data_IF_503042937027
#
_entry.id   IF_503042937027
#
_cell.length_a   1.000
_cell.length_b   1.000
_cell.length_c   1.000
_cell.angle_alpha   90.00
_cell.angle_beta   90.00
_cell.angle_gamma   90.00
#
_symmetry.space_group_name_H-M   'P 1'
#
loop_
_entity.id
_entity.type
_entity.pdbx_description
1 polymer ?
#
# COMPACT_ATOMS: atom_id res chain seq x y z
N UNK A 1 29.36 15.95 37.06
CA UNK A 1 29.55 15.30 38.50
C UNK A 1 28.86 13.96 37.69
N UNK A 2 29.30 12.45 37.39
CA UNK A 2 28.99 11.57 37.15
C UNK A 2 28.17 11.22 37.86
N UNK A 3 26.81 10.92 37.94
CA UNK A 3 25.79 10.09 38.87
C UNK A 3 26.29 8.52 39.19
N UNK A 4 27.02 8.37 38.12
CA UNK A 4 27.24 5.78 37.44
C UNK A 4 25.94 5.80 37.30
N UNK A 5 24.90 6.45 37.30
CA UNK A 5 23.64 6.04 36.03
C UNK A 5 24.10 5.61 34.97
N UNK A 6 23.51 4.32 34.82
CA UNK A 6 23.55 4.06 33.09
C UNK A 6 22.57 5.12 32.41
N UNK A 7 23.25 4.62 31.24
CA UNK A 7 22.57 5.59 29.99
C UNK A 7 21.17 4.76 29.23
N UNK A 8 20.57 5.53 29.06
CA UNK A 8 19.38 4.93 27.83
C UNK A 8 18.45 5.55 27.29
N UNK A 9 18.00 5.34 26.29
CA UNK A 9 17.74 5.96 25.37
C UNK A 9 18.17 7.13 24.67
N UNK A 10 17.73 8.11 23.93
CA UNK A 10 18.09 9.42 23.69
C UNK A 10 18.92 10.35 24.55
N UNK A 11 20.34 10.33 24.10
CA UNK A 11 21.37 11.45 24.81
C UNK A 11 22.24 11.90 24.05
N UNK A 12 21.87 13.41 24.16
CA UNK A 12 22.60 14.38 23.64
C UNK A 12 24.05 14.48 24.27
N UNK A 13 25.12 14.14 23.36
CA UNK A 13 26.65 14.26 24.01
C UNK A 13 27.24 15.36 23.42
N UNK A 14 28.54 15.64 23.10
CA UNK A 14 29.39 16.39 22.81
C UNK A 14 29.27 16.77 21.66
N UNK A 15 29.26 15.40 20.56
CA UNK A 15 29.60 15.23 19.39
C UNK A 15 28.23 15.17 18.58
N UNK A 16 26.94 15.12 19.44
CA UNK A 16 25.17 14.86 18.88
C UNK A 16 24.50 13.91 19.84
N UNK A 17 23.53 13.65 19.04
CA UNK A 17 22.42 12.61 19.44
C UNK A 17 22.82 11.21 19.45
N UNK A 18 22.85 10.85 20.53
CA UNK A 18 22.82 9.14 20.50
C UNK A 18 22.05 8.21 21.27
N UNK A 19 21.91 7.28 20.75
CA UNK A 19 20.77 6.35 21.35
C UNK A 19 21.55 4.91 22.15
N UNK A 20 21.25 4.76 23.37
CA UNK A 20 21.49 3.97 24.30
C UNK A 20 20.41 2.92 24.06
N UNK A 21 20.45 1.56 24.36
CA UNK A 21 19.12 0.51 24.18
C UNK A 21 19.35 0.25 25.96
N UNK A 22 18.12 -0.21 26.59
CA UNK A 22 17.71 -0.59 28.09
C UNK A 22 19.10 -1.71 28.72
N UNK A 23 19.80 -1.98 27.84
CA UNK A 23 21.18 -3.08 28.46
C UNK A 23 22.35 -1.36 28.61
N UNK A 24 21.94 -0.02 28.14
CA UNK A 24 23.17 0.89 27.93
C UNK A 24 24.50 0.74 27.14
N UNK A 25 24.14 -0.32 25.90
CA UNK A 25 25.06 -0.33 25.16
C UNK A 25 24.39 0.75 23.94
N UNK A 26 25.26 1.13 23.48
CA UNK A 26 25.40 2.76 22.29
C UNK A 26 24.50 1.56 20.86
N UNK A 27 23.95 2.15 20.53
CA UNK A 27 23.52 1.61 19.35
C UNK A 27 24.17 2.17 18.17
N UNK A 28 23.84 1.33 16.76
CA UNK A 28 24.63 1.79 15.37
C UNK A 28 23.54 1.56 14.54
N UNK A 29 23.22 2.09 13.17
CA UNK A 29 22.69 1.59 12.62
C UNK A 29 21.01 2.45 12.46
N UNK A 30 19.77 1.52 11.76
CA UNK A 30 18.71 1.60 11.65
C UNK A 30 18.37 1.70 13.31
N UNK A 31 17.64 2.82 13.78
CA UNK A 31 16.77 2.64 14.71
C UNK A 31 14.93 2.98 14.25
N UNK A 32 14.16 2.24 15.19
CA UNK A 32 12.85 3.03 14.45
C UNK A 32 12.48 3.54 16.30
N UNK A 33 12.16 4.77 16.78
CA UNK A 33 11.76 4.83 17.65
C UNK A 33 10.64 5.97 17.48
N UNK A 34 9.75 6.21 18.59
CA UNK A 34 8.36 6.76 18.38
C UNK A 34 7.43 7.19 16.60
N UNK A 35 7.79 5.86 16.41
CA UNK A 35 6.95 5.65 15.13
C UNK A 35 8.35 6.19 13.79
N UNK A 36 9.05 6.76 14.01
CA UNK A 36 10.20 7.39 13.01
C UNK A 36 11.39 6.55 13.37
N UNK A 37 11.76 6.52 11.87
CA UNK A 37 13.26 5.81 12.39
C UNK A 37 14.29 6.97 11.77
N UNK A 38 15.64 6.49 12.36
CA UNK A 38 16.55 7.51 12.77
C UNK A 38 18.11 6.31 11.97
N UNK A 39 19.10 7.10 12.17
CA UNK A 39 20.36 6.13 11.50
C UNK A 39 21.42 7.06 12.39
N UNK A 40 21.65 5.52 13.03
CA UNK A 40 22.77 6.15 13.85
C UNK A 40 24.14 5.43 12.86
N UNK A 41 25.30 6.26 13.26
CA UNK A 41 26.84 5.97 12.69
C UNK A 41 27.20 4.64 12.99
N UNK A 42 27.04 3.64 12.41
CA UNK A 42 27.95 2.60 13.24
C UNK A 42 28.95 2.90 14.23
N UNK A 43 30.21 3.54 13.31
CA UNK A 43 31.49 3.84 13.94
C UNK A 43 31.17 4.51 15.37
N UNK A 44 30.51 5.00 15.39
CA UNK A 44 30.76 6.76 15.86
C UNK A 44 29.49 6.63 17.01
N UNK A 45 28.27 6.53 16.30
CA UNK A 45 27.01 6.27 17.49
C UNK A 45 26.41 7.57 17.25
N UNK A 46 26.62 8.54 16.48
CA UNK A 46 26.49 9.54 16.34
C UNK A 46 24.55 9.51 14.94
N UNK A 47 23.67 10.28 15.45
CA UNK A 47 22.57 10.11 14.91
C UNK A 47 22.63 10.71 13.84
N UNK A 48 22.88 10.63 12.17
CA UNK A 48 22.24 11.56 11.16
C UNK A 48 21.22 11.89 11.01
N UNK A 49 21.75 13.86 10.43
CA UNK A 49 20.88 14.55 10.48
C UNK A 49 20.86 15.51 8.88
N UNK A 50 22.71 15.07 8.14
CA UNK A 50 22.48 15.22 6.72
C UNK A 50 22.10 14.04 6.24
N UNK A 51 22.31 14.08 4.55
CA UNK A 51 21.81 12.91 3.39
C UNK A 51 22.78 11.85 4.02
N UNK A 52 22.55 10.73 3.97
CA UNK A 52 23.64 9.58 3.87
C UNK A 52 23.01 8.57 2.70
N UNK A 53 24.68 8.72 1.55
CA UNK A 53 25.02 7.29 0.46
C UNK A 53 25.17 6.11 1.83
N UNK A 54 24.26 5.16 1.38
CA UNK A 54 24.17 3.52 1.81
C UNK A 54 23.41 2.87 0.34
N UNK A 55 24.22 1.88 0.01
CA UNK A 55 23.53 0.91 -0.56
C UNK A 55 23.63 1.39 -1.93
N UNK A 56 23.86 2.39 -2.46
CA UNK A 56 23.60 3.01 -4.02
C UNK A 56 22.40 3.76 -3.23
N UNK A 57 21.71 3.83 -2.75
CA UNK A 57 20.78 4.81 -2.27
C UNK A 57 21.21 6.25 -1.23
N UNK A 58 20.54 7.32 -1.69
CA UNK A 58 20.73 8.26 -1.08
C UNK A 58 19.64 8.99 0.14
N UNK A 59 19.76 8.78 1.49
CA UNK A 59 18.79 8.65 2.22
C UNK A 59 18.44 10.30 3.22
N UNK A 60 17.51 10.28 3.08
CA UNK A 60 17.48 12.30 3.24
C UNK A 60 16.87 12.31 4.65
N UNK A 61 17.13 12.67 5.72
CA UNK A 61 17.12 13.50 7.15
C UNK A 61 16.34 14.71 7.00
N UNK A 62 15.23 15.12 8.10
CA UNK A 62 15.42 16.08 8.69
C UNK A 62 16.04 16.55 9.91
N UNK A 63 15.82 18.13 10.25
CA UNK A 63 16.49 18.31 11.19
C UNK A 63 16.17 17.71 12.73
N UNK A 64 15.47 16.86 12.99
CA UNK A 64 14.86 16.37 13.78
C UNK A 64 16.22 14.90 14.19
N UNK A 65 16.22 14.59 12.77
CA UNK A 65 16.74 13.42 12.28
C UNK A 65 16.68 12.04 11.62
N UNK A 66 14.93 12.41 11.96
CA UNK A 66 14.07 11.41 11.36
C UNK A 66 13.98 11.25 10.08
N UNK A 67 13.81 10.15 8.96
CA UNK A 67 14.23 9.73 7.78
C UNK A 67 12.64 10.43 6.78
N UNK A 68 12.92 10.85 5.68
CA UNK A 68 12.19 11.19 4.97
C UNK A 68 11.98 10.99 3.76
N UNK A 69 13.10 10.06 3.37
CA UNK A 69 12.53 9.09 2.40
C UNK A 69 14.04 8.80 1.94
N UNK A 70 14.35 8.30 0.97
CA UNK A 70 15.11 8.48 -0.41
C UNK A 70 15.01 9.87 -1.55
N UNK A 71 16.55 10.39 -1.65
CA UNK A 71 16.65 10.50 -3.14
C UNK A 71 16.65 9.78 -3.69
N UNK A 72 15.39 9.93 -4.06
CA UNK A 72 15.02 8.44 -5.36
C UNK A 72 15.85 9.48 -6.59
N UNK A 73 16.68 8.56 -7.56
CA UNK A 73 16.65 9.58 -8.98
C UNK A 73 15.34 9.62 -9.40
N UNK A 74 14.68 10.36 -10.39
CA UNK A 74 13.82 11.15 -10.71
C UNK A 74 13.31 9.66 -11.77
N UNK A 75 11.67 8.64 -10.87
CA UNK A 75 11.65 7.93 -11.44
C UNK A 75 11.44 6.71 -10.44
N UNK A 76 11.67 6.94 -9.63
CA UNK A 76 12.05 5.06 -8.73
C UNK A 76 10.77 5.17 -7.24
N UNK A 77 10.36 4.71 -6.98
CA UNK A 77 9.03 4.47 -6.24
C UNK A 77 9.68 4.47 -4.41
N UNK A 78 9.31 4.85 -3.74
CA UNK A 78 10.13 5.28 -2.40
C UNK A 78 9.20 3.92 -1.55
N UNK A 79 10.25 3.47 -0.95
CA UNK A 79 10.43 2.26 -0.09
C UNK A 79 9.27 3.03 1.81
N UNK A 80 7.76 2.26 2.03
CA UNK A 80 7.29 2.99 3.35
C UNK A 80 7.09 1.42 3.89
N UNK A 81 7.01 1.87 5.11
CA UNK A 81 6.40 0.88 6.50
C UNK A 81 4.93 1.51 6.43
N UNK A 82 3.87 2.27 5.84
CA UNK A 82 2.84 2.29 5.94
C UNK A 82 1.94 2.82 4.97
N UNK A 83 0.87 2.53 4.82
CA UNK A 83 0.40 3.32 3.32
C UNK A 83 0.29 4.80 3.62
N UNK A 84 0.27 5.52 2.57
CA UNK A 84 -0.20 7.14 2.44
C UNK A 84 -1.60 6.95 1.40
N UNK A 85 -1.81 8.14 2.06
CA UNK A 85 -3.65 8.45 1.14
C UNK A 85 -4.83 7.46 1.05
N UNK A 86 -4.36 6.39 1.81
CA UNK A 86 -5.88 5.95 1.97
C UNK A 86 -7.15 6.93 2.50
N UNK A 87 -6.45 7.87 2.67
CA UNK A 87 -7.39 8.82 2.76
C UNK A 87 -8.65 8.55 3.26
N UNK A 88 -9.37 7.86 3.76
CA UNK A 88 -10.71 7.70 4.20
C UNK A 88 -11.24 6.49 4.56
N UNK A 89 -11.47 6.29 5.73
CA UNK A 89 -12.36 5.71 6.05
C UNK A 89 -13.45 5.66 5.39
N UNK A 90 -13.56 6.87 5.11
CA UNK A 90 -14.78 6.80 4.18
C UNK A 90 -15.25 6.57 2.32
N UNK A 91 -14.69 5.68 2.33
CA UNK A 91 -15.16 5.12 0.80
C UNK A 91 -16.57 4.47 0.43
N UNK A 92 -17.22 5.88 0.52
CA UNK A 92 -18.75 5.12 0.55
C UNK A 92 -18.57 4.90 -0.93
N UNK A 93 -19.65 3.54 -1.09
CA UNK A 93 -19.87 3.02 -2.46
C UNK A 93 -21.13 4.03 -3.02
N UNK A 94 -20.50 4.99 -4.11
CA UNK A 94 -21.43 6.00 -4.87
C UNK A 94 -21.67 5.52 -6.26
N UNK A 95 -22.39 5.92 -7.26
CA UNK A 95 -22.81 5.97 -8.25
C UNK A 95 -21.32 6.05 -9.15
N UNK A 96 -21.56 5.19 -10.05
CA UNK A 96 -20.54 4.65 -10.99
C UNK A 96 -19.30 3.91 -10.91
N UNK A 97 -18.95 4.15 -9.41
CA UNK A 97 -18.18 2.87 -8.59
C UNK A 97 -17.99 1.78 -8.79
N UNK A 98 -16.91 0.63 -8.62
CA UNK A 98 -16.60 -0.54 -9.19
C UNK A 98 -15.36 -1.27 -8.60
N UNK A 99 -15.73 -2.32 -8.35
CA UNK A 99 -14.49 -3.47 -7.66
C UNK A 99 -15.09 -4.30 -6.43
N UNK A 100 -14.12 -4.96 -5.86
CA UNK A 100 -14.71 -5.70 -4.80
C UNK A 100 -15.34 -5.57 -3.93
N UNK A 101 -15.57 -4.75 -3.40
CA UNK A 101 -16.55 -4.10 -2.08
C UNK A 101 -17.45 -4.13 -2.69
N UNK A 102 -17.98 -3.15 -3.81
CA UNK A 102 -19.25 -3.21 -4.59
C UNK A 102 -19.62 -4.19 -5.11
N UNK A 103 -18.79 -5.49 -5.39
CA UNK A 103 -19.22 -6.54 -5.24
C UNK A 103 -19.89 -7.79 -4.02
N UNK A 104 -19.23 -7.33 -3.40
CA UNK A 104 -19.47 -7.85 -1.98
C UNK A 104 -20.92 -7.77 -1.51
N UNK A 105 -21.14 -6.47 -1.28
CA UNK A 105 -22.76 -5.45 -1.32
C UNK A 105 -23.62 -5.90 -2.02
N UNK A 106 -23.29 -6.80 -3.63
CA UNK A 106 -24.30 -6.90 -4.33
C UNK A 106 -24.58 -8.27 -4.29
N UNK A 107 -23.84 -9.03 -3.98
CA UNK A 107 -24.29 -10.50 -3.39
C UNK A 107 -24.59 -10.33 -2.26
N UNK A 108 -24.58 -9.00 -1.42
CA UNK A 108 -25.49 -9.27 0.10
C UNK A 108 -26.88 -8.99 -0.30
N UNK A 109 -26.95 -7.74 -1.22
CA UNK A 109 -28.24 -7.52 -1.78
C UNK A 109 -29.02 -8.47 -2.20
N UNK A 110 -28.49 -9.38 -3.22
CA UNK A 110 -29.25 -10.25 -3.94
C UNK A 110 -29.39 -10.28 -5.41
N UNK A 111 -27.88 -8.71 -5.63
CA UNK A 111 -28.16 -8.40 -6.97
C UNK A 111 -27.12 -9.34 -7.91
N UNK A 112 -25.93 -9.78 -7.09
CA UNK A 112 -24.97 -10.61 -7.81
C UNK A 112 -25.27 -11.99 -9.11
N UNK A 113 -25.06 -11.66 -9.85
CA UNK A 113 -25.10 -12.73 -11.23
C UNK A 113 -24.06 -13.60 -11.63
N UNK A 114 -23.09 -12.69 -11.94
CA UNK A 114 -22.63 -13.51 -12.71
C UNK A 114 -20.92 -12.64 -12.56
N UNK A 115 -19.79 -13.06 -13.41
CA UNK A 115 -18.65 -12.47 -13.18
C UNK A 115 -18.11 -11.11 -14.03
N UNK A 116 -19.96 -10.76 -14.28
CA UNK A 116 -19.49 -9.15 -14.66
C UNK A 116 -18.71 -8.01 -13.90
N UNK A 117 -18.59 -6.97 -14.47
CA UNK A 117 -17.99 -5.91 -13.46
C UNK A 117 -19.49 -5.33 -12.67
N UNK A 118 -19.00 -5.47 -11.28
CA UNK A 118 -19.57 -5.17 -10.02
C UNK A 118 -19.57 -3.61 -9.85
N UNK A 119 -21.15 -2.57 -10.24
CA UNK A 119 -20.51 -1.68 -10.62
C UNK A 119 -21.76 -0.58 -9.58
N UNK A 120 -21.60 0.29 -9.11
CA UNK A 120 -22.72 0.62 -8.11
C UNK A 120 -24.01 1.67 -9.34
N UNK A 121 -25.12 1.09 -9.83
CA UNK A 121 -25.82 1.22 -11.23
C UNK A 121 -27.53 1.28 -10.11
N UNK A 122 -28.36 2.13 -10.93
CA UNK A 122 -29.64 1.83 -10.88
C UNK A 122 -30.07 1.02 -10.23
N UNK A 123 -29.82 -0.18 -10.52
CA UNK A 123 -30.70 -1.26 -9.75
C UNK A 123 -29.84 -1.23 -8.28
N UNK A 124 -28.33 -1.32 -7.84
CA UNK A 124 -27.61 -1.25 -6.98
C UNK A 124 -28.13 -0.07 -6.06
N UNK A 125 -28.42 1.21 -6.47
CA UNK A 125 -28.87 2.07 -5.38
C UNK A 125 -30.55 2.22 -5.00
N UNK A 126 -31.30 1.29 -6.27
CA UNK A 126 -32.76 1.23 -5.38
C UNK A 126 -32.73 -0.11 -4.60
N UNK A 127 -32.10 -1.26 -4.66
CA UNK A 127 -31.84 -2.33 -3.29
C UNK A 127 -30.70 -2.02 -2.22
N UNK A 128 -30.38 -0.66 -2.25
CA UNK A 128 -29.59 -0.36 -1.01
C UNK A 128 -30.36 0.33 -0.06
N UNK A 129 -31.04 1.39 -0.90
CA UNK A 129 -32.70 2.51 -0.49
C UNK A 129 -33.45 1.26 0.00
N UNK A 130 -33.90 0.23 -0.14
CA UNK A 130 -34.56 -0.76 0.18
C UNK A 130 -33.75 -0.86 1.61
N UNK A 131 -32.80 -1.17 1.69
CA UNK A 131 -31.76 -2.08 2.37
C UNK A 131 -31.80 -1.20 3.88
N UNK A 132 -31.60 0.14 3.35
CA UNK A 132 -31.60 1.31 4.37
C UNK A 132 -32.83 1.63 4.71
N UNK A 133 -34.08 1.73 4.49
CA UNK A 133 -35.42 1.55 4.92
C UNK A 133 -35.42 0.80 6.00
N UNK A 134 -35.10 -1.35 5.57
CA UNK A 134 -35.92 -1.90 6.70
C UNK A 134 -34.45 -1.88 7.33
N UNK A 135 -33.55 -1.80 7.53
CA UNK A 135 -32.83 -1.71 8.47
C UNK A 135 -32.52 -0.34 9.59
N UNK A 136 -33.67 0.63 9.27
CA UNK A 136 -33.93 2.19 10.19
C UNK A 136 -32.86 3.09 9.90
N UNK A 137 -32.11 3.14 8.67
CA UNK A 137 -31.05 3.62 8.16
C UNK A 137 -31.32 5.06 7.51
N UNK A 138 -30.77 5.69 7.21
CA UNK A 138 -30.70 7.20 6.73
C UNK A 138 -31.03 6.63 5.23
N UNK A 139 -31.98 7.16 4.30
CA UNK A 139 -31.95 6.32 2.84
C UNK A 139 -31.86 7.29 2.06
N UNK A 140 -30.46 6.93 1.70
CA UNK A 140 -29.90 7.40 0.93
C UNK A 140 -29.56 7.02 -0.16
N UNK A 141 -29.22 5.95 -0.74
CA UNK A 141 -28.81 4.92 -2.02
C UNK A 141 -27.46 4.90 -1.70
N UNK A 142 -26.56 5.27 -1.09
CA UNK A 142 -25.11 5.27 -0.78
C UNK A 142 -24.43 4.21 0.30
N UNK A 143 -23.96 3.33 -0.05
CA UNK A 143 -23.41 2.39 1.10
C UNK A 143 -22.17 3.32 1.78
N UNK A 144 -22.67 3.93 2.85
CA UNK A 144 -21.33 4.23 3.95
C UNK A 144 -20.86 3.00 5.11
N UNK A 145 -20.40 3.60 5.51
CA UNK A 145 -19.71 2.47 6.94
C UNK A 145 -20.79 1.96 8.01
N UNK A 146 -21.70 2.48 8.03
CA UNK A 146 -23.10 2.43 9.14
C UNK A 146 -23.80 1.23 8.09
N UNK A 147 -23.82 1.81 6.93
CA UNK A 147 -24.67 0.58 5.39
C UNK A 147 -24.40 -0.86 5.70
N UNK A 148 -22.95 -0.91 5.68
CA UNK A 148 -21.99 -1.70 5.29
C UNK A 148 -22.04 -2.51 6.46
N UNK A 149 -21.79 -2.30 8.02
CA UNK A 149 -22.04 -2.52 9.18
C UNK A 149 -23.44 -3.25 9.56
N UNK A 150 -24.27 -2.71 9.20
CA UNK A 150 -25.71 -3.31 8.64
C UNK A 150 -26.26 -4.45 8.21
N UNK A 151 -24.88 -4.62 6.69
CA UNK A 151 -25.35 -5.49 5.70
C UNK A 151 -25.02 -6.92 6.49
N UNK A 152 -24.34 -6.51 7.54
CA UNK A 152 -23.07 -7.88 8.04
C UNK A 152 -22.71 -8.47 7.05
N UNK A 153 -22.11 -8.16 6.43
CA UNK A 153 -21.12 -8.76 5.24
C UNK A 153 -20.32 -10.03 5.30
N UNK A 154 -20.01 -9.87 6.52
CA UNK A 154 -18.94 -11.03 6.65
C UNK A 154 -17.42 -10.57 6.63
N UNK A 155 -17.47 -9.28 5.87
CA UNK A 155 -15.82 -8.47 5.61
C UNK A 155 -16.08 -6.94 6.54
N UNK A 156 -14.58 -6.93 6.46
CA UNK A 156 -14.66 -5.36 7.19
C UNK A 156 -14.65 -4.47 6.01
N UNK A 157 -15.00 -3.07 6.75
CA UNK A 157 -14.99 -1.88 5.81
C UNK A 157 -13.28 -1.81 4.73
N UNK A 158 -12.94 -2.07 5.35
CA UNK A 158 -11.37 -2.07 4.42
C UNK A 158 -11.29 -3.17 3.75
N UNK A 159 -11.95 -4.02 3.03
CA UNK A 159 -12.04 -5.37 2.27
C UNK A 159 -11.00 -5.40 1.65
N UNK A 160 -10.82 -4.22 0.90
CA UNK A 160 -10.26 -3.77 -0.65
C UNK A 160 -9.31 -3.26 -0.70
N UNK A 161 -8.76 -2.64 0.41
CA UNK A 161 -7.88 -1.94 0.97
C UNK A 161 -6.20 -2.70 0.87
N UNK A 162 -5.32 -1.90 0.79
CA UNK A 162 -3.85 -2.39 1.20
C UNK A 162 -4.04 -3.87 2.30
N UNK A 163 -3.75 -4.87 2.00
CA UNK A 163 -3.82 -6.12 3.24
C UNK A 163 -2.29 -6.67 3.15
N UNK A 164 -1.49 -6.34 2.56
CA UNK A 164 -0.26 -6.76 2.42
C UNK A 164 0.85 -6.09 4.02
N UNK A 165 1.45 -6.71 4.58
CA UNK A 165 2.10 -5.90 5.65
C UNK A 165 3.54 -5.88 4.79
N UNK A 166 4.13 -4.31 4.47
CA UNK A 166 5.05 -3.92 3.60
C UNK A 166 6.44 -4.74 4.57
N UNK A 167 7.26 -4.56 3.96
CA UNK A 167 8.78 -5.07 4.43
C UNK A 167 9.17 -3.66 5.01
N UNK A 168 10.09 -4.05 5.97
CA UNK A 168 10.28 -2.64 6.81
C UNK A 168 11.68 -1.72 5.83
N UNK A 169 11.58 -0.19 5.96
CA UNK A 169 12.61 0.55 5.03
C UNK A 169 13.96 0.29 4.84
N UNK A 170 14.76 -0.68 6.22
CA UNK A 170 15.56 -1.27 6.40
C UNK A 170 15.67 -2.30 4.73
N UNK A 171 15.06 -2.75 4.76
CA UNK A 171 15.17 -4.12 3.67
C UNK A 171 15.44 -3.61 2.57
N UNK A 172 16.57 -4.33 1.45
CA UNK A 172 17.35 -4.48 0.26
C UNK A 172 16.51 -4.58 -0.79
N UNK A 173 16.89 -3.88 -1.94
CA UNK A 173 15.69 -4.00 -3.32
C UNK A 173 15.80 -5.54 -3.23
N UNK A 174 16.99 -6.76 -3.20
CA UNK A 174 16.73 -7.71 -3.93
C UNK A 174 15.21 -8.92 -2.30
N UNK A 175 15.53 -8.33 -1.06
CA UNK A 175 14.59 -8.41 -0.33
C UNK A 175 12.89 -7.84 -0.86
N UNK A 176 12.94 -6.99 -1.18
CA UNK A 176 11.43 -6.11 -1.72
C UNK A 176 11.06 -6.88 -2.76
N UNK A 177 12.14 -7.39 -4.21
CA UNK A 177 12.03 -7.99 -4.93
C UNK A 177 10.99 -9.64 -4.82
N UNK A 178 11.78 -10.19 -4.07
CA UNK A 178 11.40 -11.39 -3.42
C UNK A 178 9.88 -10.99 -2.78
N UNK A 179 9.79 -10.19 -1.76
CA UNK A 179 8.56 -10.03 -1.08
C UNK A 179 7.24 -10.05 -2.06
N UNK A 180 7.40 -9.04 -3.12
CA UNK A 180 6.86 -8.81 -4.58
C UNK A 180 6.32 -9.87 -5.42
N UNK A 181 6.99 -10.96 -5.55
CA UNK A 181 7.08 -11.88 -5.94
C UNK A 181 6.23 -13.17 -5.08
N UNK A 182 6.73 -13.32 -3.73
CA UNK A 182 5.97 -13.87 -2.90
C UNK A 182 4.63 -13.54 -2.32
N UNK A 183 4.49 -12.67 -2.49
CA UNK A 183 2.95 -12.23 -2.26
C UNK A 183 2.17 -12.60 -3.50
N UNK A 184 2.55 -12.58 -4.51
CA UNK A 184 1.86 -12.94 -5.95
C UNK A 184 1.63 -14.35 -6.43
N UNK A 185 2.63 -14.91 -5.80
CA UNK A 185 2.86 -16.37 -5.81
C UNK A 185 1.95 -16.99 -4.69
N UNK A 186 1.39 -16.37 -3.49
CA UNK A 186 0.91 -16.63 -2.37
C UNK A 186 -0.53 -16.41 -2.78
N UNK A 187 -1.08 -15.98 -4.02
CA UNK A 187 -2.15 -15.71 -4.00
C UNK A 187 -2.77 -16.66 -5.50
N UNK A 188 -1.79 -17.90 -5.85
CA UNK A 188 -1.72 -18.60 -6.94
C UNK A 188 -3.21 -19.47 -6.34
N UNK A 189 -4.54 -19.70 -7.38
CA UNK A 189 -5.56 -20.17 -7.06
C UNK A 189 -6.64 -19.52 -7.34
N UNK A 190 -6.24 -17.77 -6.24
CA UNK A 190 -7.65 -16.70 -6.25
C UNK A 190 -8.32 -16.54 -7.69
N UNK A 191 -9.39 -16.52 -7.71
CA UNK A 191 -10.22 -16.06 -8.62
C UNK A 191 -9.94 -14.94 -9.64
N UNK A 192 -9.80 -14.46 -10.66
CA UNK A 192 -9.63 -13.58 -11.81
C UNK A 192 -11.23 -12.81 -11.51
N UNK A 193 -11.13 -11.43 -10.83
CA UNK A 193 -12.35 -10.58 -10.50
C UNK A 193 -11.65 -8.93 -11.08
N UNK A 194 -12.99 -8.91 -11.85
CA UNK A 194 -12.58 -7.72 -12.59
C UNK A 194 -13.02 -6.53 -11.32
N UNK A 195 -11.92 -5.71 -11.34
CA UNK A 195 -11.74 -4.11 -10.59
C UNK A 195 -11.39 -4.97 -8.67
N UNK A 196 -11.07 -6.09 -8.52
CA UNK A 196 -10.50 -7.11 -7.59
C UNK A 196 -9.37 -6.65 -6.98
N UNK A 197 -8.93 -6.17 -6.04
CA UNK A 197 -7.69 -6.53 -5.69
C UNK A 197 -7.33 -7.20 -4.02
N UNK A 198 -7.97 -8.58 -3.71
CA UNK A 198 -8.05 -8.97 -2.58
C UNK A 198 -9.42 -8.72 -1.96
N UNK A 199 -9.62 -9.38 -1.23
CA UNK A 199 -8.27 -10.90 -0.29
C UNK A 199 -8.53 -11.96 -1.50
N UNK A 200 -7.62 -12.63 -1.31
CA UNK A 200 -7.66 -14.00 -1.86
C UNK A 200 -9.13 -14.72 -2.44
N UNK A 201 -10.15 -14.55 -1.07
CA UNK A 201 -11.33 -15.55 -1.54
C UNK A 201 -12.34 -14.30 -2.64
N UNK A 202 -11.89 -13.67 -2.68
CA UNK A 202 -12.68 -12.43 -3.56
C UNK A 202 -12.03 -12.42 -4.61
N UNK A 203 -11.12 -12.29 -5.19
CA UNK A 203 -10.18 -12.75 -6.49
C UNK A 203 -9.38 -11.30 -6.32
N UNK A 204 -8.52 -11.14 -7.34
CA UNK A 204 -7.63 -10.01 -8.04
C UNK A 204 -7.94 -10.06 -9.47
N UNK A 205 -7.84 -8.93 -9.87
CA UNK A 205 -7.49 -8.52 -11.31
C UNK A 205 -6.17 -7.92 -11.83
N UNK A 206 -5.78 -7.70 -13.26
CA UNK A 206 -4.19 -7.97 -13.50
C UNK A 206 -3.38 -6.59 -12.21
N UNK A 207 -3.88 -5.34 -12.46
CA UNK A 207 -3.25 -4.34 -12.13
C UNK A 207 -3.52 -4.43 -10.08
N UNK A 208 -4.73 -4.94 -9.62
CA UNK A 208 -5.04 -5.28 -8.59
C UNK A 208 -4.17 -6.09 -7.73
N UNK A 209 -3.66 -7.15 -8.47
CA UNK A 209 -2.44 -8.29 -7.87
C UNK A 209 -1.30 -7.64 -7.85
N UNK A 210 -1.58 -6.54 -8.48
CA UNK A 210 0.71 -5.90 -9.04
C UNK A 210 0.41 -5.09 -7.62
N UNK A 211 -0.53 -4.22 -7.79
CA UNK A 211 -1.05 -3.23 -6.47
C UNK A 211 -0.40 -3.43 -4.69
N UNK A 212 -0.96 -4.61 -4.53
CA UNK A 212 -0.94 -5.46 -3.53
C UNK A 212 0.70 -6.09 -3.10
N UNK A 213 1.29 -6.25 -4.39
CA UNK A 213 2.42 -7.14 -4.44
C UNK A 213 3.57 -5.80 -3.98
N UNK A 214 3.63 -4.81 -4.87
CA UNK A 214 4.25 -3.91 -5.04
C UNK A 214 4.15 -3.26 -3.16
N UNK A 215 2.89 -3.10 -2.77
CA UNK A 215 2.66 -2.51 -1.32
C UNK A 215 3.59 -3.63 -0.60
N UNK A 216 3.50 -5.48 -0.62
CA UNK A 216 4.05 -6.21 -0.13
C UNK A 216 5.57 -6.00 0.44
N UNK A 217 6.48 -4.93 -0.78
CA UNK A 217 7.56 -5.66 -1.21
C UNK A 217 7.64 -3.76 -0.27
N UNK A 218 6.88 -3.02 0.31
CA UNK A 218 7.08 -1.72 0.98
C UNK A 218 6.68 -0.82 -0.25
N UNK A 219 6.60 -1.05 -1.29
CA UNK A 219 6.34 0.36 -2.54
C UNK A 219 5.33 0.70 -2.60
N UNK A 220 4.91 1.96 -2.28
CA UNK A 220 3.58 2.44 -2.27
C UNK A 220 3.45 3.62 -3.29
N UNK A 221 3.17 3.08 -4.74
CA UNK A 221 3.14 3.83 -6.00
C UNK A 221 2.02 4.84 -5.66
N UNK A 222 2.06 5.82 -5.16
CA UNK A 222 1.15 7.25 -4.62
C UNK A 222 1.54 7.75 -5.99
N UNK A 223 -0.08 8.15 -6.75
CA UNK A 223 -1.36 8.70 -6.29
C UNK A 223 -2.10 7.05 -6.30
N UNK A 224 -1.32 6.00 -6.93
CA UNK A 224 -1.70 4.65 -7.29
C UNK A 224 -2.85 4.26 -6.54
N UNK A 225 -4.20 3.99 -6.18
CA UNK A 225 -5.15 3.47 -5.33
C UNK A 225 -5.92 2.25 -5.55
N UNK A 226 -5.24 0.94 -4.66
CA UNK A 226 -5.76 -0.47 -4.62
C UNK A 226 -7.27 -0.61 -4.02
N UNK A 227 -7.91 0.91 -3.55
CA UNK A 227 -9.30 0.65 -2.88
C UNK A 227 -10.25 1.23 -4.11
N UNK A 228 -10.50 0.73 -4.99
CA UNK A 228 -10.90 0.63 -6.21
C UNK A 228 -12.39 0.87 -5.97
N UNK A 229 -13.21 1.56 -5.98
CA UNK A 229 -14.72 2.39 -6.38
C UNK A 229 -14.70 2.81 -7.71
N UNK A 230 -13.91 3.58 -8.03
CA UNK A 230 -13.95 4.34 -9.26
C UNK A 230 -12.92 5.20 -10.00
N UNK A 231 -12.70 5.64 -11.02
CA UNK A 231 -11.31 5.88 -11.52
C UNK A 231 -10.32 6.47 -10.80
N UNK A 232 -9.53 6.07 -10.06
CA UNK A 232 -8.38 6.20 -9.30
C UNK A 232 -7.62 6.30 -10.33
N UNK A 233 -6.48 7.30 -10.08
CA UNK A 233 -4.95 7.55 -11.39
C UNK A 233 -4.93 5.89 -10.64
N UNK A 234 -3.78 5.26 -12.09
CA UNK A 234 -2.40 4.19 -11.89
C UNK A 234 -3.20 3.07 -11.55
N UNK A 235 -4.90 2.60 -11.29
CA UNK A 235 -5.53 1.42 -10.95
C UNK A 235 -5.84 0.31 -12.18
N UNK A 236 -5.58 0.62 -13.03
CA UNK A 236 -5.67 -0.13 -14.61
C UNK A 236 -4.28 0.15 -15.05
N UNK A 237 -4.34 -1.62 -16.24
CA UNK A 237 -2.92 -1.70 -16.52
C UNK A 237 -2.44 -0.51 -17.02
N UNK A 238 -2.90 0.12 -18.13
CA UNK A 238 -3.08 1.36 -18.79
C UNK A 238 -2.18 2.61 -18.14
N UNK A 239 -3.01 2.32 -16.86
CA UNK A 239 -2.58 3.75 -15.97
C UNK A 239 -1.34 3.43 -14.95
N UNK A 240 -0.98 2.09 -15.06
CA UNK A 240 0.31 1.65 -14.70
C UNK A 240 1.45 1.73 -15.41
N UNK A 241 0.60 1.43 -16.70
CA UNK A 241 1.98 1.38 -17.38
C UNK A 241 2.21 2.99 -18.11
N UNK A 242 2.06 3.97 -17.65
CA UNK A 242 1.87 5.47 -18.06
C UNK A 242 2.49 6.09 -17.02
N UNK A 243 2.86 5.17 -15.70
CA UNK A 243 3.15 5.93 -14.50
C UNK A 243 4.42 6.10 -14.71
N UNK A 244 4.52 7.45 -14.26
CA UNK A 244 6.38 8.34 -14.60
C UNK A 244 7.29 7.88 -14.13
N UNK A 245 6.67 6.99 -12.84
CA UNK A 245 7.63 6.75 -11.81
C UNK A 245 8.29 4.79 -12.19
N UNK A 246 8.00 4.26 -13.09
CA UNK A 246 8.55 3.02 -13.86
C UNK A 246 9.05 3.56 -14.73
N UNK A 247 10.08 2.98 -15.08
CA UNK A 247 10.98 2.67 -16.10
C UNK A 247 11.18 1.69 -17.12
N UNK A 248 10.50 1.89 -18.25
CA UNK A 248 9.90 1.12 -19.59
C UNK A 248 11.86 1.04 -20.13
N UNK A 249 11.80 -0.53 -20.28
CA UNK A 249 12.71 -1.42 -20.40
C UNK A 249 12.91 -2.17 -21.68
N UNK A 250 13.53 -2.28 -22.67
CA UNK A 250 13.25 -3.64 -23.99
C UNK A 250 13.21 -4.99 -22.87
N UNK A 251 12.27 -5.82 -22.87
CA UNK A 251 12.08 -6.87 -22.97
C UNK A 251 13.26 -7.96 -22.67
N UNK A 252 14.19 -7.70 -23.69
CA UNK A 252 15.66 -8.37 -23.58
C UNK A 252 16.63 -8.19 -22.64
N UNK A 253 16.07 -6.32 -21.71
CA UNK A 253 16.56 -6.43 -20.65
C UNK A 253 16.00 -6.60 -19.10
N UNK A 254 15.22 -7.19 -19.84
CA UNK A 254 14.60 -7.66 -18.60
C UNK A 254 15.07 -8.38 -17.53
N UNK A 255 14.76 -7.71 -16.03
CA UNK A 255 15.03 -8.22 -14.32
C UNK A 255 13.98 -9.06 -13.69
N UNK A 256 14.79 -9.69 -13.10
CA UNK A 256 13.62 -10.19 -11.69
C UNK A 256 12.99 -9.24 -10.85
N UNK A 257 11.77 -9.06 -10.84
CA UNK A 257 10.68 -8.65 -10.52
C UNK A 257 9.83 -7.26 -11.48
N UNK A 258 10.86 -7.29 -12.38
CA UNK A 258 10.35 -6.33 -13.83
C UNK A 258 8.76 -7.01 -13.64
N UNK A 259 7.31 -5.50 -14.28
CA UNK A 259 6.34 -5.69 -14.93
C UNK A 259 6.30 -6.05 -15.81
N UNK A 260 5.55 -7.10 -16.60
CA UNK A 260 5.56 -7.26 -18.00
C UNK A 260 4.27 -6.86 -18.28
N UNK A 261 3.94 -5.79 -19.09
CA UNK A 261 2.65 -5.20 -19.87
C UNK A 261 2.48 -6.38 -21.61
N UNK A 262 1.40 -6.17 -21.31
CA UNK A 262 0.36 -6.80 -22.55
C UNK A 262 0.13 -6.34 -23.51
N UNK A 263 0.01 -5.93 -24.44
CA UNK A 263 -0.13 -5.11 -25.57
C UNK A 263 -1.23 -5.62 -26.61
N UNK A 264 -3.04 -5.46 -27.03
CA UNK A 264 -3.58 -5.59 -27.62
C UNK A 264 -3.54 -4.28 -29.10
N UNK A 265 -3.34 -4.33 -29.89
CA UNK A 265 -3.87 -3.35 -30.82
C UNK A 265 -2.87 -2.26 -30.53
N UNK A 266 -1.88 -2.24 -30.04
CA UNK A 266 -1.63 -0.58 -29.35
C UNK A 266 -1.80 -0.38 -28.01
N UNK A 267 -2.96 -1.12 -27.37
CA UNK A 267 -3.54 -0.70 -26.45
C UNK A 267 -2.93 -1.48 -25.67
N UNK A 268 -2.67 -1.29 -24.26
CA UNK A 268 -2.10 -1.68 -23.16
C UNK A 268 -3.32 -3.09 -22.50
N UNK A 269 -3.28 -4.05 -22.18
CA UNK A 269 -4.62 -4.71 -21.78
C UNK A 269 -4.26 -5.30 -21.00
N UNK A 270 -3.14 -5.70 -20.20
CA UNK A 270 -2.76 -6.41 -18.96
C UNK A 270 -1.49 -6.06 -18.59
N UNK A 271 -1.37 -6.77 -17.21
CA UNK A 271 0.37 -6.80 -16.28
C UNK A 271 0.27 -7.93 -15.62
N UNK A 272 1.42 -8.44 -15.91
CA UNK A 272 1.86 -9.75 -14.87
C UNK A 272 3.33 -9.49 -14.08
#
# INVERSE_FOLDING_TARGET
GSSGAMRTGWERLADGWHYFASNGAQMGGWLRDGGEWYYLDPDTGIMRTAPLELNGHRYEFDASGAWRGYEAPAGYLQPTDHITGLGDATNTLTWGMNGTKVRIAQVRLGLWHSNKLASVDAPFVAAVKNFQQRAGLPVTGVVDKATWDAMDTGYPWTVDQYQATPLPLTATRSERVEAMIGYAWNQTGSSYTWGGAGPYDQGFDCSGLVLQSLYAAGLDPQPINVVKHAWPSYRTSQELYAYPRFQHVPLAQRQRGDLIFYTTSGTVTHVA
#
